data_IF_202100423276
#
_entry.id   IF_202100423276
#
_cell.length_a   1.000
_cell.length_b   1.000
_cell.length_c   1.000
_cell.angle_alpha   90.00
_cell.angle_beta   90.00
_cell.angle_gamma   90.00
#
_symmetry.space_group_name_H-M   'P 1'
#
loop_
_entity.id
_entity.type
_entity.pdbx_description
1 polymer ?
#
# COMPACT_ATOMS: atom_id res chain seq x y z
N UNK A 1 -8.09 -0.83 14.51
CA UNK A 1 -6.92 -0.97 14.67
C UNK A 1 -6.11 -1.66 16.16
N UNK A 2 -7.05 -2.45 16.79
CA UNK A 2 -6.73 -3.44 18.41
C UNK A 2 -5.76 -4.39 18.16
N UNK A 3 -4.78 -4.87 17.07
CA UNK A 3 -4.07 -5.53 16.81
C UNK A 3 -2.42 -5.14 17.05
N UNK A 4 -2.08 -5.36 18.58
CA UNK A 4 -0.58 -4.51 18.96
C UNK A 4 0.14 -5.48 18.66
N UNK A 5 0.36 -6.83 18.35
CA UNK A 5 0.86 -7.86 17.99
C UNK A 5 1.78 -7.96 16.68
N UNK A 6 1.95 -7.37 15.75
CA UNK A 6 2.31 -7.44 14.54
C UNK A 6 3.71 -6.01 14.20
N UNK A 7 4.77 -6.47 14.37
CA UNK A 7 5.88 -5.70 13.78
C UNK A 7 5.17 -5.08 12.14
N UNK A 8 5.52 -3.98 11.90
CA UNK A 8 4.78 -3.57 10.99
C UNK A 8 4.75 -2.57 10.56
N UNK A 9 4.75 -2.06 8.97
CA UNK A 9 4.65 -1.10 8.04
C UNK A 9 3.51 -0.53 7.90
N UNK A 10 2.60 0.92 8.50
CA UNK A 10 1.34 1.40 8.14
C UNK A 10 1.74 2.33 6.95
N UNK A 11 1.07 2.33 6.05
CA UNK A 11 1.19 3.78 4.99
C UNK A 11 -0.59 4.39 5.13
N UNK A 12 -0.30 5.10 5.02
CA UNK A 12 -2.53 5.98 3.99
C UNK A 12 -1.84 6.64 2.68
N UNK A 13 -2.97 6.18 2.20
CA UNK A 13 -3.26 6.05 0.49
C UNK A 13 -4.81 7.05 0.60
N UNK A 14 -4.73 8.11 -0.14
CA UNK A 14 -6.41 8.41 -0.75
C UNK A 14 -6.08 8.15 -1.94
N UNK A 15 -7.42 7.25 -2.11
CA UNK A 15 -8.41 6.61 -2.80
C UNK A 15 -9.35 7.53 -3.43
N UNK A 16 -9.86 8.71 -2.98
CA UNK A 16 -10.72 9.33 -3.20
C UNK A 16 -12.41 8.85 -2.72
N UNK A 17 -13.21 9.18 -3.98
CA UNK A 17 -15.07 8.72 -3.29
C UNK A 17 -14.86 6.75 -3.08
N UNK A 18 -13.68 6.19 -3.65
CA UNK A 18 -13.42 4.84 -3.36
C UNK A 18 -13.12 4.15 -2.45
N UNK A 19 -12.81 5.35 -1.02
CA UNK A 19 -12.27 4.55 -0.16
C UNK A 19 -13.51 3.43 1.00
N UNK A 20 -14.67 3.54 0.64
CA UNK A 20 -15.60 3.45 1.18
C UNK A 20 -15.70 2.03 0.60
N UNK A 21 -15.37 0.98 -0.54
CA UNK A 21 -15.68 0.18 -1.34
C UNK A 21 -14.17 -0.69 -1.16
N UNK A 22 -13.48 0.04 -0.80
CA UNK A 22 -11.70 -1.03 -0.11
C UNK A 22 -12.33 -1.98 0.66
N UNK A 23 -12.10 -3.39 0.01
CA UNK A 23 -11.99 -4.17 1.38
C UNK A 23 -11.21 -4.67 2.17
N UNK A 24 -11.39 -4.98 3.67
CA UNK A 24 -10.59 -5.25 4.67
C UNK A 24 -8.89 -5.64 4.35
N UNK A 25 -8.98 -6.26 3.27
CA UNK A 25 -7.83 -7.11 2.26
C UNK A 25 -8.07 -7.58 0.82
N UNK A 26 -6.73 -7.70 0.49
CA UNK A 26 -6.31 -8.44 -1.00
C UNK A 26 -5.41 -9.37 -0.69
N UNK A 27 -5.52 -10.33 -1.17
CA UNK A 27 -4.59 -11.59 -1.19
C UNK A 27 -4.53 -11.53 -2.67
N UNK A 28 -3.65 -11.32 -3.22
CA UNK A 28 -3.27 -11.77 -4.94
C UNK A 28 -2.01 -11.75 -5.17
N UNK A 29 -1.07 -12.65 -6.01
CA UNK A 29 0.28 -12.82 -5.94
C UNK A 29 0.30 -11.45 -7.14
N UNK A 30 1.43 -10.98 -7.28
CA UNK A 30 2.29 -9.88 -7.71
C UNK A 30 3.58 -10.34 -8.20
N UNK A 31 3.66 -9.82 -9.62
CA UNK A 31 4.97 -9.93 -10.23
C UNK A 31 5.52 -8.64 -11.05
N UNK A 32 6.52 -8.78 -10.66
CA UNK A 32 7.48 -7.40 -11.13
C UNK A 32 7.90 -7.45 -12.53
N UNK A 33 7.55 -6.70 -13.47
CA UNK A 33 7.85 -6.77 -15.03
C UNK A 33 9.54 -6.28 -15.05
N UNK A 34 9.69 -7.47 -16.20
CA UNK A 34 10.94 -6.79 -16.80
C UNK A 34 11.10 -5.73 -17.06
N UNK A 35 12.22 -5.65 -16.28
CA UNK A 35 13.29 -4.10 -16.17
C UNK A 35 13.65 -3.52 -17.80
N UNK A 36 12.37 -2.48 -18.15
CA UNK A 36 13.18 -2.17 -19.20
C UNK A 36 14.02 -0.08 -19.06
N UNK A 37 15.15 -0.62 -19.97
CA UNK A 37 15.55 0.56 -19.82
C UNK A 37 14.78 1.94 -20.26
N UNK A 38 15.05 2.95 -19.17
CA UNK A 38 14.32 4.21 -19.25
C UNK A 38 13.21 4.50 -19.29
N UNK A 39 12.36 3.06 -18.63
CA UNK A 39 10.89 3.07 -18.34
C UNK A 39 10.71 2.93 -16.68
N UNK A 40 10.26 3.24 -16.12
CA UNK A 40 9.84 2.62 -14.39
C UNK A 40 9.26 1.80 -14.41
N UNK A 41 10.15 0.65 -13.23
CA UNK A 41 9.39 -0.07 -13.05
C UNK A 41 8.32 -0.64 -12.69
N UNK A 42 7.79 -1.76 -13.34
CA UNK A 42 6.20 -1.76 -12.90
C UNK A 42 5.52 -2.93 -12.45
N UNK A 43 4.41 -3.15 -11.89
CA UNK A 43 4.32 -4.60 -10.91
C UNK A 43 2.97 -4.81 -11.36
N UNK A 44 2.53 -5.70 -11.25
CA UNK A 44 0.90 -6.25 -11.84
C UNK A 44 0.56 -7.26 -10.91
N UNK A 45 -0.85 -7.54 -10.59
CA UNK A 45 -1.93 -9.02 -10.06
C UNK A 45 -1.70 -10.10 -11.55
N UNK A 46 -1.22 -11.42 -10.60
CA UNK A 46 -1.47 -12.10 -11.75
C UNK A 46 -2.29 -13.12 -11.30
N UNK A 47 -3.07 -14.30 -12.20
CA UNK A 47 -3.47 -15.56 -11.09
C UNK A 47 -2.88 -16.24 -10.84
N UNK A 48 -3.59 -16.90 -9.70
CA UNK A 48 -3.00 -17.75 -8.85
C UNK A 48 -2.66 -19.14 -9.16
N UNK A 49 -1.58 -19.66 -9.30
CA UNK A 49 -0.72 -20.73 -9.97
C UNK A 49 0.23 -21.47 -9.27
N UNK A 50 0.37 -22.43 -9.22
CA UNK A 50 1.50 -23.19 -8.17
C UNK A 50 2.98 -22.39 -8.48
N UNK A 51 3.32 -22.03 -9.20
CA UNK A 51 4.21 -20.70 -9.02
C UNK A 51 4.26 -19.29 -8.96
N UNK A 52 3.05 -19.36 -8.72
CA UNK A 52 2.80 -17.72 -7.96
C UNK A 52 3.09 -17.78 -6.43
N UNK A 53 3.37 -16.50 -5.70
CA UNK A 53 3.61 -16.12 -4.42
C UNK A 53 2.56 -15.40 -4.24
N UNK A 54 1.01 -15.51 -3.24
CA UNK A 54 0.50 -14.75 -3.24
C UNK A 54 0.74 -13.37 -2.09
N UNK A 55 0.54 -12.63 -1.95
CA UNK A 55 0.93 -11.63 -1.27
C UNK A 55 0.02 -10.87 -0.92
N UNK A 56 0.21 -10.10 0.25
CA UNK A 56 -1.40 -9.65 1.16
C UNK A 56 -1.32 -8.04 1.48
N UNK A 57 -1.87 -7.37 1.37
CA UNK A 57 -2.22 -5.96 2.12
C UNK A 57 -3.58 -6.23 3.26
N UNK A 58 -3.73 -5.41 3.77
CA UNK A 58 -4.88 -5.09 4.86
C UNK A 58 -5.05 -3.54 4.89
N UNK A 59 -6.22 -3.15 4.84
CA UNK A 59 -7.21 -2.13 4.27
C UNK A 59 -7.72 -1.72 5.82
N UNK A 60 -8.06 -0.55 6.05
CA UNK A 60 -9.04 -0.07 6.90
C UNK A 60 -9.04 1.54 6.33
N UNK A 61 -10.71 1.80 5.86
CA UNK A 61 -10.87 3.59 5.79
C UNK A 61 -11.10 3.74 7.25
N UNK A 62 -10.22 4.95 6.38
CA UNK A 62 -10.32 5.84 8.11
C UNK A 62 -11.16 7.03 7.39
N UNK A 63 -12.06 6.93 6.44
CA UNK A 63 -12.59 8.28 6.19
C UNK A 63 -12.71 9.47 5.36
N UNK A 64 -12.84 10.11 4.72
CA UNK A 64 -12.95 10.95 3.62
C UNK A 64 -11.92 10.66 2.60
N UNK A 65 -12.02 10.01 1.99
CA UNK A 65 -11.26 9.25 0.73
C UNK A 65 -9.74 8.55 1.53
N UNK A 66 -9.37 8.49 2.61
CA UNK A 66 -8.21 8.31 2.93
C UNK A 66 -8.89 6.27 2.99
N UNK A 67 -7.48 5.48 3.28
CA UNK A 67 -7.69 4.11 3.07
C UNK A 67 -5.83 3.99 4.25
N UNK A 68 -5.94 3.38 5.45
CA UNK A 68 -4.84 2.68 6.19
C UNK A 68 -4.37 1.61 5.11
N UNK A 69 -2.82 1.36 5.29
CA UNK A 69 -2.39 0.37 4.26
C UNK A 69 -1.60 -0.84 5.28
N UNK A 70 -1.37 -1.78 5.41
CA UNK A 70 -0.73 -2.33 5.69
C UNK A 70 -0.57 -3.74 5.15
N UNK A 71 0.64 -3.59 4.10
CA UNK A 71 1.12 -4.95 3.38
C UNK A 71 1.76 -5.62 4.89
N UNK A 72 1.78 -6.92 4.40
CA UNK A 72 2.42 -7.80 5.13
C UNK A 72 3.31 -8.72 4.53
N UNK A 73 3.33 -8.16 3.09
CA UNK A 73 4.56 -8.57 2.42
C UNK A 73 5.11 -7.54 1.98
N UNK A 74 6.32 -7.44 1.54
CA UNK A 74 7.63 -6.15 0.73
C UNK A 74 7.52 -5.96 -0.70
N UNK A 75 6.18 -6.85 -1.35
CA UNK A 75 6.42 -7.04 -2.96
C UNK A 75 6.46 -5.10 -3.59
N UNK A 76 7.34 -5.48 -4.52
CA UNK A 76 7.48 -3.92 -5.21
C UNK A 76 6.16 -3.52 -5.60
N UNK A 77 5.49 -1.84 -5.46
CA UNK A 77 4.22 -1.27 -5.51
C UNK A 77 2.70 -2.22 -5.26
N UNK A 78 3.43 -2.83 -4.18
CA UNK A 78 2.11 -3.53 -3.35
C UNK A 78 1.14 -3.62 -3.16
N UNK A 79 0.89 -2.13 -2.31
CA UNK A 79 -0.61 -1.01 -1.98
C UNK A 79 -0.91 -0.79 -3.06
N UNK A 80 0.07 0.18 -4.53
CA UNK A 80 -0.39 1.00 -5.34
C UNK A 80 -1.14 -0.30 -6.82
N UNK A 81 -0.57 -1.28 -6.43
CA UNK A 81 -0.89 -2.65 -7.59
C UNK A 81 -2.50 -3.19 -7.13
N UNK A 82 -2.12 -3.42 -5.58
CA UNK A 82 -3.62 -4.05 -5.12
C UNK A 82 -4.66 -3.40 -5.07
N UNK A 83 -4.56 -1.80 -4.40
CA UNK A 83 -5.80 -0.85 -4.48
C UNK A 83 -6.38 -0.63 -5.91
N UNK A 84 -5.49 -0.62 -7.09
CA UNK A 84 -5.77 -0.44 -8.24
C UNK A 84 -6.51 -1.48 -8.90
N UNK A 85 -6.05 -2.79 -8.64
CA UNK A 85 -6.80 -4.05 -9.18
C UNK A 85 -7.84 -4.06 -8.32
N UNK A 86 -8.37 -3.80 -7.27
CA UNK A 86 -9.93 -3.45 -6.52
C UNK A 86 -10.13 -2.05 -6.88
N UNK A 87 -9.88 -1.73 -8.43
CA UNK A 87 -11.00 -1.00 -8.74
C UNK A 87 -11.03 0.69 -8.06
N UNK A 88 -9.26 0.73 -6.98
CA UNK A 88 -9.32 1.99 -6.14
C UNK A 88 -8.50 2.71 -6.13
N UNK A 89 -8.09 3.14 -7.19
CA UNK A 89 -6.29 3.49 -7.39
C UNK A 89 -5.72 4.66 -6.65
N UNK A 90 -5.09 4.63 -6.57
CA UNK A 90 -4.43 5.73 -5.43
C UNK A 90 -4.45 7.52 -6.48
N UNK A 91 -4.83 8.10 -5.73
CA UNK A 91 -5.19 9.64 -6.16
C UNK A 91 -3.38 10.09 -6.68
N UNK A 92 -3.11 10.73 -7.82
CA UNK A 92 -1.56 10.79 -8.37
C UNK A 92 -0.85 10.18 -8.52
N UNK A 93 -1.21 8.59 -8.60
CA UNK A 93 -0.61 7.28 -9.08
C UNK A 93 -0.69 7.19 -10.93
N UNK A 94 0.01 8.36 -11.31
CA UNK A 94 0.37 7.85 -12.82
C UNK A 94 0.32 6.59 -13.18
N UNK A 95 0.92 5.82 -12.67
CA UNK A 95 1.04 4.46 -13.37
C UNK A 95 0.01 3.18 -13.05
N UNK A 96 -0.87 3.67 -12.24
CA UNK A 96 -1.99 2.08 -11.69
C UNK A 96 -2.89 3.42 -12.25
N UNK A 97 -3.37 4.00 -12.92
CA UNK A 97 -4.94 4.51 -12.97
C UNK A 97 -5.51 5.50 -12.31
N UNK A 98 -4.60 6.87 -11.20
CA UNK A 98 -5.21 7.23 -10.25
C UNK A 98 -4.92 8.43 -10.79
N UNK A 99 -6.39 9.23 -10.32
CA UNK A 99 -6.69 10.84 -10.86
C UNK A 99 -5.70 11.39 -10.63
N UNK A 100 -5.23 12.21 -11.75
CA UNK A 100 -4.74 13.16 -11.38
C UNK A 100 -4.68 14.38 -9.98
N UNK A 101 -3.48 14.69 -9.00
CA UNK A 101 -3.84 15.65 -8.37
C UNK A 101 -3.03 17.14 -8.86
N UNK A 102 -3.86 17.93 -8.15
CA UNK A 102 -3.07 19.30 -8.28
C UNK A 102 -1.77 19.70 -7.93
N UNK A 103 -1.18 18.90 -7.19
CA UNK A 103 0.28 18.99 -6.71
C UNK A 103 0.98 18.01 -7.25
N UNK A 104 0.36 17.27 -8.26
CA UNK A 104 0.88 16.36 -9.63
C UNK A 104 1.97 15.56 -8.51
N UNK A 105 1.55 14.62 -7.87
CA UNK A 105 2.44 14.02 -6.58
C UNK A 105 1.25 12.52 -6.33
N UNK A 106 2.03 11.05 -5.77
CA UNK A 106 1.51 10.13 -5.37
C UNK A 106 1.20 10.32 -4.15
N UNK A 107 0.02 9.99 -3.49
CA UNK A 107 -0.68 9.91 -2.51
C UNK A 107 -0.60 8.69 -1.29
N UNK A 108 0.45 8.36 -1.41
CA UNK A 108 0.70 7.52 -0.51
C UNK A 108 1.75 7.64 0.59
N UNK A 109 1.73 8.00 1.49
CA UNK A 109 2.20 8.33 2.39
C UNK A 109 2.84 6.94 3.58
N UNK A 110 4.30 6.92 4.46
CA UNK A 110 4.46 6.02 5.38
C UNK A 110 4.13 6.64 6.34
N UNK A 111 3.35 5.96 7.18
CA UNK A 111 3.36 6.91 8.30
C UNK A 111 3.04 6.51 9.71
N UNK A 112 3.35 4.75 9.90
CA UNK A 112 4.23 4.48 10.82
C UNK A 112 4.96 3.16 10.93
N UNK A 113 6.02 2.81 11.53
CA UNK A 113 7.09 1.97 11.44
C UNK A 113 7.56 1.24 12.53
N UNK A 114 6.77 -0.02 12.88
CA UNK A 114 7.05 -0.37 14.19
C UNK A 114 7.86 -1.54 13.88
N UNK A 115 9.36 -1.14 14.97
CA UNK A 115 10.44 -2.29 14.68
C UNK A 115 10.65 -3.30 16.48
N UNK A 116 11.09 -4.13 16.48
CA UNK A 116 11.82 -4.78 17.66
C UNK A 116 12.93 -3.81 17.70
N UNK A 117 13.58 -3.57 18.86
CA UNK A 117 14.76 -3.25 19.14
C UNK A 117 15.53 -4.34 19.47
N UNK A 118 16.62 -4.59 18.47
CA UNK A 118 17.20 -6.14 19.09
C UNK A 118 18.56 -6.15 19.83
N UNK A 119 18.54 -5.17 21.01
CA UNK A 119 18.92 -5.15 21.97
C UNK A 119 18.45 -4.45 23.06
N UNK A 120 17.33 -4.31 23.03
CA UNK A 120 16.47 -4.34 24.19
C UNK A 120 15.11 -4.75 24.30
N UNK A 121 14.80 -5.54 22.47
CA UNK A 121 13.70 -6.77 23.18
C UNK A 121 11.93 -5.71 22.96
N UNK A 122 11.98 -4.15 23.29
CA UNK A 122 10.32 -3.69 22.97
C UNK A 122 10.83 -3.25 21.67
N UNK A 123 9.63 -2.76 21.42
CA UNK A 123 9.05 -2.39 20.25
C UNK A 123 9.05 -1.09 20.54
N UNK A 124 9.80 -0.35 19.15
CA UNK A 124 9.45 0.72 19.18
C UNK A 124 8.95 1.66 18.04
N UNK A 125 8.22 2.54 18.06
CA UNK A 125 7.64 3.21 16.85
C UNK A 125 8.14 4.15 16.49
N UNK A 126 8.36 4.14 14.92
CA UNK A 126 8.60 5.66 13.75
C UNK A 126 7.28 6.18 13.65
N UNK A 127 7.10 7.34 14.14
CA UNK A 127 5.63 8.00 13.30
C UNK A 127 6.10 9.39 12.35
N UNK A 128 5.63 9.47 11.20
CA UNK A 128 5.78 10.21 10.33
C UNK A 128 3.89 11.16 10.17
N UNK A 129 4.46 12.14 10.94
CA UNK A 129 2.90 12.54 10.56
C UNK A 129 2.27 12.71 9.51
N UNK A 130 1.10 12.52 9.29
CA UNK A 130 0.54 13.31 7.91
C UNK A 130 0.56 14.51 7.79
N UNK A 131 1.15 15.41 6.75
CA UNK A 131 1.21 17.25 6.23
C UNK A 131 -0.53 16.70 5.86
N UNK A 132 -1.04 18.11 5.78
CA UNK A 132 -2.57 18.45 5.85
C UNK A 132 -2.23 18.44 4.28
N UNK A 133 -3.62 18.22 3.83
CA UNK A 133 -3.91 17.50 2.48
C UNK A 133 -4.85 18.62 1.65
#
# INVERSE_FOLDING_TARGET
LKDRSLLGKVYVADVGDKASQVPSSCRAPIVVDRHVPNQPLMSRVVEESAESTPCTTLFCDLGGGIVACRPVTGKTHQIRVHLSHMGSPIQGDVLYGGAGTSEGRLRLHAHCYRVKDPNQGTSVDFISPMLPT
#
